data_IF_913694632220
#
_entry.id   IF_913694632220
#
_cell.length_a   1.000
_cell.length_b   1.000
_cell.length_c   1.000
_cell.angle_alpha   90.00
_cell.angle_beta   90.00
_cell.angle_gamma   90.00
#
_symmetry.space_group_name_H-M   'P 1'
#
loop_
_entity.id
_entity.type
_entity.pdbx_description
1 polymer ?
#
# COMPACT_ATOMS: atom_id res chain seq x y z
N UNK A 1 9.42 -69.14 -8.68
CA UNK A 1 10.91 -69.94 -8.81
C UNK A 1 11.24 -68.27 -8.00
N UNK A 2 12.44 -68.42 -6.77
CA UNK A 2 12.30 -67.59 -5.75
C UNK A 2 13.73 -66.82 -6.19
N UNK A 3 13.79 -66.28 -5.37
CA UNK A 3 15.73 -65.44 -5.29
C UNK A 3 16.11 -63.97 -5.63
N UNK A 4 15.83 -63.29 -4.33
CA UNK A 4 16.72 -62.57 -3.81
C UNK A 4 18.12 -62.22 -4.96
N UNK A 5 18.60 -60.69 -4.86
CA UNK A 5 19.90 -60.00 -4.30
C UNK A 5 19.91 -58.64 -4.42
N UNK A 6 20.42 -58.05 -3.32
CA UNK A 6 20.30 -56.84 -2.99
C UNK A 6 21.93 -56.35 -3.63
N UNK A 7 22.54 -55.29 -4.12
CA UNK A 7 23.67 -54.81 -3.97
C UNK A 7 23.66 -53.27 -3.18
N UNK A 8 24.30 -52.78 -2.18
CA UNK A 8 24.68 -51.76 -1.80
C UNK A 8 25.78 -50.95 -2.76
N UNK A 9 26.43 -49.93 -2.74
CA UNK A 9 26.81 -49.27 -3.37
C UNK A 9 27.26 -47.91 -2.36
N UNK A 10 27.82 -48.02 -1.28
CA UNK A 10 28.50 -46.64 -0.35
C UNK A 10 30.09 -46.77 -0.88
N UNK A 11 29.89 -45.18 -1.03
CA UNK A 11 31.96 -45.36 -1.35
C UNK A 11 31.99 -43.95 -1.00
N UNK A 12 32.47 -43.56 0.42
CA UNK A 12 33.05 -41.92 1.09
C UNK A 12 34.46 -41.77 -0.05
N UNK A 13 34.74 -40.12 0.72
CA UNK A 13 35.97 -39.69 0.48
C UNK A 13 36.47 -39.61 -0.63
N UNK A 14 37.55 -37.98 -0.68
CA UNK A 14 37.71 -37.16 0.10
C UNK A 14 38.40 -35.80 -0.49
N UNK A 15 38.06 -34.64 -0.10
CA UNK A 15 38.60 -33.70 0.09
C UNK A 15 40.28 -33.34 -1.15
N UNK A 16 39.62 -31.86 -1.78
CA UNK A 16 40.78 -30.58 -1.58
C UNK A 16 40.38 -29.58 -1.41
N UNK A 17 40.42 -29.05 -0.65
CA UNK A 17 40.60 -27.23 0.12
C UNK A 17 41.09 -26.32 -1.16
N UNK A 18 40.72 -24.85 -0.70
CA UNK A 18 41.36 -23.84 -1.29
C UNK A 18 40.23 -22.75 -0.24
N UNK A 19 41.28 -22.19 0.55
CA UNK A 19 41.62 -20.81 1.43
C UNK A 19 40.56 -19.56 0.63
N UNK A 20 39.08 -19.19 1.89
CA UNK A 20 38.44 -18.06 1.33
C UNK A 20 38.50 -17.32 2.54
N UNK A 21 39.11 -17.04 3.83
CA UNK A 21 38.28 -16.68 4.60
C UNK A 21 37.98 -15.05 4.91
N UNK A 22 36.63 -15.16 4.88
CA UNK A 22 36.20 -13.58 5.02
C UNK A 22 35.40 -14.11 6.40
N UNK A 23 36.04 -13.65 7.38
CA UNK A 23 35.58 -13.28 8.96
C UNK A 23 33.78 -12.54 8.67
N UNK A 24 32.52 -13.11 8.24
CA UNK A 24 31.03 -12.41 8.61
C UNK A 24 31.81 -12.33 10.06
N UNK A 25 31.85 -11.07 10.32
CA UNK A 25 30.97 -10.47 11.08
C UNK A 25 29.63 -9.61 10.89
N UNK A 26 29.31 -10.48 11.70
CA UNK A 26 27.87 -10.55 12.02
C UNK A 26 27.46 -8.98 12.10
N UNK A 27 26.99 -8.20 11.62
CA UNK A 27 26.34 -6.67 12.04
C UNK A 27 24.86 -6.90 11.64
N UNK A 28 24.28 -7.07 12.79
CA UNK A 28 22.51 -6.70 12.84
C UNK A 28 22.21 -5.53 11.81
N UNK A 29 22.13 -5.41 11.40
CA UNK A 29 21.43 -4.25 10.12
C UNK A 29 20.18 -5.40 9.60
N UNK A 30 19.50 -5.03 10.12
CA UNK A 30 18.28 -5.66 9.26
C UNK A 30 18.30 -4.59 7.43
N UNK A 31 18.55 -5.53 6.90
CA UNK A 31 18.79 -5.58 5.04
C UNK A 31 17.30 -5.03 4.83
N UNK A 32 17.36 -3.74 4.21
CA UNK A 32 16.39 -3.06 4.15
C UNK A 32 15.08 -3.80 2.32
N UNK A 33 13.96 -3.89 3.52
CA UNK A 33 13.06 -4.85 2.32
C UNK A 33 12.61 -4.52 1.13
N UNK A 34 13.34 -3.16 1.27
CA UNK A 34 12.77 -2.39 -0.18
C UNK A 34 13.66 -2.22 -1.10
N UNK A 35 15.38 -2.55 -0.80
CA UNK A 35 16.36 -2.74 -1.43
C UNK A 35 16.21 -3.12 -2.94
N UNK A 36 15.50 -4.06 -3.11
CA UNK A 36 15.32 -4.78 -4.76
C UNK A 36 14.15 -3.72 -5.45
N UNK A 37 13.35 -2.54 -5.00
CA UNK A 37 12.70 -1.86 -5.41
C UNK A 37 13.03 -0.69 -6.17
N UNK A 38 14.52 -0.18 -5.51
CA UNK A 38 14.92 1.00 -5.93
C UNK A 38 16.21 0.41 -6.74
N UNK A 39 16.08 -0.53 -7.66
CA UNK A 39 16.93 -0.71 -8.62
C UNK A 39 16.16 -0.38 -10.45
N UNK A 40 14.53 -0.67 -9.93
CA UNK A 40 13.44 -0.46 -10.59
C UNK A 40 13.11 1.32 -11.11
N UNK A 41 13.45 2.05 -9.74
CA UNK A 41 13.46 3.63 -9.92
C UNK A 41 14.49 3.99 -10.80
N UNK A 42 15.64 3.55 -10.95
CA UNK A 42 16.88 4.56 -11.76
C UNK A 42 16.67 4.18 -13.33
N UNK A 43 15.22 4.01 -14.03
CA UNK A 43 15.18 3.58 -15.56
C UNK A 43 14.14 4.92 -15.52
N UNK A 44 13.22 5.25 -14.50
CA UNK A 44 11.80 5.51 -14.45
C UNK A 44 12.31 7.14 -14.60
N UNK A 45 11.48 7.68 -15.91
CA UNK A 45 11.76 9.03 -16.11
C UNK A 45 10.18 10.13 -15.51
N UNK A 46 10.29 10.77 -14.64
CA UNK A 46 8.73 11.35 -14.60
C UNK A 46 8.14 11.93 -15.90
N UNK A 47 7.21 11.85 -15.80
CA UNK A 47 6.62 12.96 -17.28
C UNK A 47 5.95 14.12 -16.75
N UNK A 48 4.93 13.85 -15.78
CA UNK A 48 4.42 15.19 -14.90
C UNK A 48 5.04 16.01 -13.81
N UNK A 49 4.85 16.99 -13.70
CA UNK A 49 5.53 17.68 -12.82
C UNK A 49 4.68 18.42 -11.43
N UNK A 50 5.06 17.11 -10.45
CA UNK A 50 4.09 17.29 -8.97
C UNK A 50 4.89 17.92 -8.19
N UNK A 51 3.53 19.41 -7.31
CA UNK A 51 4.53 19.19 -6.15
C UNK A 51 4.98 18.71 -5.35
N UNK A 52 5.45 19.46 -4.21
CA UNK A 52 6.09 18.97 -2.79
C UNK A 52 4.87 18.21 -2.19
N UNK A 53 3.39 19.16 -2.12
CA UNK A 53 2.58 18.74 -1.91
C UNK A 53 1.84 17.42 -2.26
N UNK A 54 2.02 17.40 -3.47
CA UNK A 54 1.20 15.66 -4.25
C UNK A 54 2.13 14.72 -4.02
N UNK A 55 3.11 14.83 -3.54
CA UNK A 55 4.53 13.38 -3.64
C UNK A 55 4.47 13.23 -1.98
N UNK A 56 4.40 14.08 -0.98
CA UNK A 56 4.58 13.93 0.34
C UNK A 56 2.99 13.75 0.43
N UNK A 57 3.03 12.97 1.27
CA UNK A 57 1.55 12.11 1.75
C UNK A 57 1.66 11.45 3.13
N UNK A 58 1.68 12.09 4.11
CA UNK A 58 1.98 11.47 5.23
C UNK A 58 0.48 12.07 6.17
N UNK A 59 -0.05 10.58 6.81
CA UNK A 59 -1.09 11.17 7.56
C UNK A 59 -1.10 11.01 9.11
N UNK A 60 -1.22 11.63 10.10
CA UNK A 60 -1.14 11.31 11.15
C UNK A 60 -2.57 10.56 11.49
N UNK A 61 -2.18 9.14 11.35
CA UNK A 61 -3.97 8.29 11.83
C UNK A 61 -4.05 8.13 13.25
N UNK A 62 -4.82 8.11 13.70
CA UNK A 62 -5.16 8.07 14.98
C UNK A 62 -6.11 6.95 15.03
N UNK A 63 -5.62 6.00 14.87
CA UNK A 63 -6.80 4.72 15.23
C UNK A 63 -7.89 4.77 16.01
N UNK A 64 -7.38 5.33 17.39
CA UNK A 64 -7.98 5.53 19.01
C UNK A 64 -9.02 7.07 18.38
N UNK A 65 -9.09 7.57 18.34
CA UNK A 65 -9.56 8.90 17.85
C UNK A 65 -10.99 8.66 17.16
N UNK A 66 -10.87 9.36 15.91
CA UNK A 66 -12.33 9.44 14.71
C UNK A 66 -11.87 9.08 13.16
N UNK A 67 -10.42 9.16 12.82
CA UNK A 67 -10.43 8.93 11.87
C UNK A 67 -10.55 8.03 11.22
N UNK A 68 -11.32 7.33 10.20
CA UNK A 68 -11.83 5.95 8.91
C UNK A 68 -10.61 6.14 7.67
N UNK A 69 -10.12 4.82 7.35
CA UNK A 69 -9.87 4.71 6.27
C UNK A 69 -11.25 4.24 5.42
N UNK A 70 -11.43 5.07 4.07
CA UNK A 70 -12.27 4.74 3.28
C UNK A 70 -12.00 3.62 2.10
N UNK A 71 -12.20 2.50 1.96
CA UNK A 71 -11.16 1.74 1.09
C UNK A 71 -12.77 1.68 -0.04
N UNK A 72 -12.06 2.79 -1.52
CA UNK A 72 -12.77 2.64 -2.78
C UNK A 72 -12.74 1.20 -3.25
N UNK A 73 -12.96 0.60 -3.81
CA UNK A 73 -12.81 -1.11 -4.32
C UNK A 73 -13.21 -0.66 -5.95
N UNK A 74 -12.39 -0.30 -6.80
CA UNK A 74 -12.82 -0.51 -8.40
C UNK A 74 -12.74 -2.11 -8.54
N UNK A 75 -14.08 -2.78 -9.25
CA UNK A 75 -13.65 -3.35 -9.85
C UNK A 75 -12.44 -4.30 -10.76
N UNK A 76 -11.68 -5.59 -10.45
CA UNK A 76 -11.02 -6.15 -11.04
C UNK A 76 -9.42 -5.20 -11.12
N UNK A 77 -9.50 -4.46 -9.63
CA UNK A 77 -7.75 -4.02 -9.93
C UNK A 77 -7.11 -4.78 -8.58
N UNK A 78 -7.19 -5.89 -8.37
CA UNK A 78 -7.12 -6.73 -7.59
C UNK A 78 -7.19 -6.00 -5.92
N UNK A 79 -8.17 -5.43 -5.76
CA UNK A 79 -9.07 -4.65 -4.53
C UNK A 79 -9.11 -5.99 -3.26
N UNK A 80 -9.89 -7.04 -4.05
CA UNK A 80 -10.04 -8.30 -3.11
C UNK A 80 -8.44 -8.47 -2.44
N UNK A 81 -7.45 -9.05 -2.83
CA UNK A 81 -6.32 -8.83 -2.13
C UNK A 81 -6.09 -7.86 -1.26
N UNK A 82 -6.04 -6.68 -1.86
CA UNK A 82 -5.41 -5.88 -0.66
C UNK A 82 -6.39 -5.26 0.42
N UNK A 83 -7.74 -5.51 -0.48
CA UNK A 83 -9.01 -5.41 0.91
C UNK A 83 -8.66 -6.59 2.04
N UNK A 84 -8.15 -7.75 1.63
CA UNK A 84 -7.85 -8.83 3.05
C UNK A 84 -6.46 -8.27 3.63
N UNK A 85 -5.54 -7.52 2.93
CA UNK A 85 -4.66 -7.15 3.83
C UNK A 85 -4.70 -6.10 4.47
N UNK A 86 -5.77 -5.59 4.39
CA UNK A 86 -6.21 -4.58 5.46
C UNK A 86 -6.89 -4.71 6.39
N UNK A 87 -7.87 -5.80 6.46
CA UNK A 87 -8.72 -6.84 7.68
C UNK A 87 -7.93 -7.81 8.22
N UNK A 88 -6.85 -8.27 7.53
CA UNK A 88 -6.03 -9.65 8.25
C UNK A 88 -4.36 -9.27 8.44
N UNK A 89 -3.83 -8.39 7.83
CA UNK A 89 -2.72 -8.40 7.60
C UNK A 89 -1.95 -7.27 7.88
N UNK A 90 -2.76 -6.15 8.75
CA UNK A 90 -1.90 -4.87 9.76
C UNK A 90 -1.51 -5.68 11.12
N UNK A 91 -0.32 -4.98 11.26
CA UNK A 91 -0.39 -4.85 12.84
C UNK A 91 -0.84 -4.16 13.76
N UNK A 92 -1.50 -4.57 14.42
CA UNK A 92 -2.75 -3.63 15.32
C UNK A 92 -2.79 -4.14 16.72
N UNK A 93 -2.99 -2.75 17.27
CA UNK A 93 -3.13 -3.37 18.67
C UNK A 93 -4.34 -4.40 19.07
N UNK A 94 -5.28 -3.75 18.39
CA UNK A 94 -6.19 -4.86 18.45
C UNK A 94 -7.01 -5.07 17.10
N UNK A 95 -6.20 -6.56 16.62
CA UNK A 95 -6.80 -6.88 15.23
C UNK A 95 -8.35 -7.01 14.49
N UNK A 96 -8.48 -7.06 13.50
CA UNK A 96 -9.84 -7.44 13.36
C UNK A 96 -10.19 -8.74 13.70
N UNK A 97 -11.79 -8.95 14.07
CA UNK A 97 -12.58 -10.08 14.09
C UNK A 97 -12.88 -10.87 12.93
N UNK A 98 -12.47 -11.56 12.28
CA UNK A 98 -12.68 -12.45 11.11
C UNK A 98 -12.91 -14.09 11.42
N UNK A 99 -13.92 -14.38 11.35
CA UNK A 99 -14.27 -15.26 11.44
C UNK A 99 -15.16 -16.33 10.46
N UNK A 100 -14.17 -17.71 10.20
CA UNK A 100 -14.59 -17.95 8.89
C UNK A 100 -15.69 -18.58 8.80
N UNK A 101 -16.09 -18.66 7.39
CA UNK A 101 -17.28 -18.53 6.71
C UNK A 101 -18.05 -16.91 6.56
N UNK A 102 -17.87 -16.10 7.42
CA UNK A 102 -18.29 -15.09 7.08
C UNK A 102 -17.19 -13.83 6.36
N UNK A 103 -18.04 -13.08 5.67
CA UNK A 103 -16.79 -12.65 4.01
C UNK A 103 -17.48 -10.91 5.01
N UNK A 104 -17.50 -10.74 6.34
CA UNK A 104 -16.97 -9.22 7.04
C UNK A 104 -16.36 -9.48 8.45
N UNK A 105 -15.62 -8.63 8.51
CA UNK A 105 -14.67 -8.80 9.41
C UNK A 105 -15.15 -7.70 10.27
N UNK A 106 -15.46 -7.63 11.78
CA UNK A 106 -14.98 -6.61 12.87
C UNK A 106 -13.76 -5.85 13.47
N UNK A 107 -13.91 -5.00 12.41
CA UNK A 107 -12.77 -3.98 12.25
C UNK A 107 -13.13 -2.74 13.41
N UNK A 108 -12.98 -3.18 14.92
CA UNK A 108 -13.20 -2.18 16.00
C UNK A 108 -11.87 -0.99 16.51
N UNK A 109 -11.98 -0.08 16.71
CA UNK A 109 -11.15 0.82 17.42
C UNK A 109 -10.87 0.14 18.71
N UNK A 110 -9.47 0.29 19.08
CA UNK A 110 -8.98 -0.19 20.67
C UNK A 110 -10.16 0.55 21.53
N UNK A 111 -10.52 -0.71 22.60
CA UNK A 111 -11.49 -0.09 23.78
C UNK A 111 -13.22 0.57 23.09
N UNK A 112 -13.16 0.90 21.80
CA UNK A 112 -14.54 1.17 21.27
C UNK A 112 -15.21 0.11 20.70
N UNK A 113 -16.86 0.32 20.26
CA UNK A 113 -17.43 -0.59 19.27
C UNK A 113 -17.58 0.41 18.11
N UNK A 114 -16.39 1.18 17.83
CA UNK A 114 -16.36 1.75 16.76
C UNK A 114 -15.54 1.34 15.35
N UNK A 115 -16.04 1.34 14.12
CA UNK A 115 -15.07 1.06 13.23
C UNK A 115 -14.32 1.77 12.49
N UNK A 116 -12.80 1.59 12.48
CA UNK A 116 -11.74 2.65 12.11
C UNK A 116 -11.57 2.23 10.35
N UNK A 117 -12.02 1.49 9.67
CA UNK A 117 -12.10 0.86 8.52
C UNK A 117 -13.65 1.04 7.82
N UNK A 118 -13.77 1.77 6.62
CA UNK A 118 -15.10 1.47 5.41
C UNK A 118 -14.23 1.08 4.82
N UNK A 119 -15.03 -0.19 3.98
CA UNK A 119 -14.82 -1.37 2.99
C UNK A 119 -15.53 -2.45 3.07
N UNK A 120 -15.87 -3.13 2.10
CA UNK A 120 -16.29 -4.47 1.86
C UNK A 120 -16.15 -4.81 2.82
N UNK A 121 -14.95 -5.63 3.29
CA UNK A 121 -14.88 -6.76 4.47
C UNK A 121 -14.73 -6.45 6.00
N UNK A 122 -15.27 -4.79 5.69
CA UNK A 122 -15.44 -4.62 7.55
C UNK A 122 -16.78 -3.82 7.72
N UNK A 123 -17.31 -2.80 6.82
CA UNK A 123 -18.64 -2.26 6.34
C UNK A 123 -19.27 -3.04 5.45
N UNK A 124 -19.32 -3.80 4.69
CA UNK A 124 -19.76 -4.56 3.85
C UNK A 124 -19.66 -3.80 2.74
N UNK A 125 -20.91 -3.60 1.79
CA UNK A 125 -21.70 -2.43 0.99
C UNK A 125 -22.48 -1.81 1.33
N UNK A 126 -22.34 -0.74 2.55
CA UNK A 126 -23.16 -0.18 2.96
C UNK A 126 -23.80 1.30 2.48
N UNK A 127 -22.97 1.32 1.11
CA UNK A 127 -23.18 2.65 0.46
C UNK A 127 -23.63 1.83 -1.18
N UNK A 128 -23.47 0.76 -1.07
CA UNK A 128 -24.24 0.27 -2.71
C UNK A 128 -22.60 -0.97 -3.07
N UNK A 129 -22.90 -1.83 -3.82
CA UNK A 129 -22.23 -2.51 -4.21
C UNK A 129 -21.26 -2.42 -5.07
N UNK A 130 -19.57 -2.04 -5.00
CA UNK A 130 -18.96 -1.27 -5.66
C UNK A 130 -19.03 0.40 -5.90
N UNK A 131 -19.02 1.04 -4.96
CA UNK A 131 -19.60 2.04 -4.50
C UNK A 131 -18.53 3.12 -4.66
N UNK A 132 -18.68 4.12 -6.08
CA UNK A 132 -17.94 4.72 -6.65
C UNK A 132 -17.59 5.99 -5.32
N UNK A 133 -16.28 7.22 -6.42
CA UNK A 133 -15.93 8.36 -5.44
C UNK A 133 -17.22 9.24 -5.28
N UNK A 134 -18.72 9.36 -6.32
CA UNK A 134 -19.70 9.75 -5.99
C UNK A 134 -20.88 9.03 -5.00
N UNK A 135 -20.50 8.20 -4.95
CA UNK A 135 -21.50 7.56 -3.76
C UNK A 135 -21.05 7.80 -2.97
N UNK A 136 -19.52 6.96 -2.28
CA UNK A 136 -19.15 7.06 -1.51
C UNK A 136 -18.77 8.45 -0.34
N UNK A 137 -18.63 9.76 -0.98
CA UNK A 137 -18.72 11.05 -0.63
C UNK A 137 -19.87 11.42 0.11
N UNK A 138 -20.97 10.96 -0.82
CA UNK A 138 -22.17 11.71 -0.24
C UNK A 138 -22.73 10.61 0.54
N UNK A 139 -22.50 9.23 0.57
CA UNK A 139 -22.77 8.20 1.78
C UNK A 139 -22.55 8.40 2.98
N UNK A 140 -20.80 7.73 2.82
CA UNK A 140 -20.14 7.59 3.93
C UNK A 140 -20.19 8.73 5.32
N UNK A 141 -20.18 9.90 5.39
CA UNK A 141 -20.61 10.41 6.50
C UNK A 141 -21.86 10.58 7.43
N UNK A 142 -22.43 10.20 6.82
CA UNK A 142 -24.10 10.10 6.75
C UNK A 142 -24.20 8.52 7.40
N UNK A 143 -23.52 7.34 7.30
CA UNK A 143 -23.63 6.30 7.32
C UNK A 143 -22.83 5.74 8.41
N UNK A 144 -21.54 6.39 8.82
CA UNK A 144 -20.74 6.52 9.80
C UNK A 144 -21.14 7.30 11.47
N UNK A 145 -21.52 8.36 11.01
CA UNK A 145 -22.25 9.49 12.27
C UNK A 145 -23.54 8.93 12.19
N UNK A 146 -24.62 8.56 11.43
CA UNK A 146 -25.84 7.78 12.42
C UNK A 146 -26.02 6.44 12.84
N UNK A 147 -24.96 5.81 13.24
CA UNK A 147 -24.60 4.59 13.96
C UNK A 147 -23.99 4.98 15.18
N UNK A 148 -23.42 5.79 15.60
CA UNK A 148 -22.97 6.65 16.50
C UNK A 148 -23.45 7.69 17.18
N UNK A 149 -23.38 8.01 18.69
CA UNK A 149 -24.21 9.19 19.42
C UNK A 149 -23.36 10.43 18.79
N UNK A 150 -24.35 11.31 19.16
CA UNK A 150 -23.90 12.61 18.45
C UNK A 150 -22.42 13.59 18.92
N UNK A 151 -21.64 13.39 18.24
CA UNK A 151 -20.32 13.61 18.32
C UNK A 151 -20.04 15.85 18.42
N UNK A 152 -19.37 16.00 18.97
CA UNK A 152 -18.69 17.15 19.28
C UNK A 152 -17.74 17.64 18.22
N UNK A 153 -16.98 17.01 17.88
CA UNK A 153 -16.01 16.80 16.60
C UNK A 153 -16.35 16.27 15.54
N UNK A 154 -15.87 16.91 14.02
CA UNK A 154 -16.14 15.90 12.72
C UNK A 154 -14.89 15.09 12.41
N UNK A 155 -15.24 13.74 11.95
CA UNK A 155 -14.46 13.01 12.17
C UNK A 155 -13.26 13.31 10.33
N UNK A 156 -12.25 12.54 10.38
CA UNK A 156 -11.10 12.61 9.15
C UNK A 156 -11.80 11.16 8.46
N UNK A 157 -11.96 11.38 6.83
CA UNK A 157 -12.12 10.16 6.34
C UNK A 157 -10.81 10.24 4.87
N UNK A 158 -9.92 9.05 5.20
CA UNK A 158 -9.03 8.62 4.58
C UNK A 158 -9.47 7.89 3.33
N UNK A 159 -9.60 8.61 2.15
CA UNK A 159 -10.05 7.67 0.76
C UNK A 159 -8.35 6.73 0.20
N UNK A 160 -8.67 5.86 0.29
CA UNK A 160 -7.85 4.65 -0.81
C UNK A 160 -8.72 3.85 -1.72
N UNK A 161 -7.18 4.18 -2.46
CA UNK A 161 -7.84 3.09 -3.87
C UNK A 161 -6.71 1.83 -4.56
N UNK A 162 -7.22 1.25 -5.50
CA UNK A 162 -6.19 0.81 -6.06
C UNK A 162 -6.50 0.48 -7.88
N UNK A 163 -5.11 0.96 -8.33
CA UNK A 163 -5.45 1.03 -9.67
C UNK A 163 -4.88 0.15 -10.54
N UNK A 164 -5.37 -0.35 -11.65
CA UNK A 164 -4.34 -1.67 -12.73
C UNK A 164 -4.65 -0.56 -14.24
N UNK A 165 -3.60 -1.26 -14.85
CA UNK A 165 -3.30 -1.29 -16.41
C UNK A 165 -4.39 -1.33 -16.96
N UNK A 166 -5.34 -0.32 -17.85
CA UNK A 166 -6.32 -0.34 -18.03
C UNK A 166 -6.70 -1.83 -19.54
N UNK A 167 -5.90 -2.36 -19.85
CA UNK A 167 -5.83 -3.63 -20.92
C UNK A 167 -6.04 -4.96 -19.93
N UNK A 168 -5.21 -5.14 -19.10
CA UNK A 168 -5.25 -5.57 -18.19
C UNK A 168 -6.80 -6.12 -16.97
N UNK A 169 -7.15 -4.95 -16.33
CA UNK A 169 -7.98 -4.29 -15.52
C UNK A 169 -9.35 -4.93 -16.66
N UNK A 170 -9.60 -4.34 -17.83
CA UNK A 170 -10.78 -4.64 -18.72
C UNK A 170 -10.51 -6.34 -19.24
N UNK A 171 -9.64 -7.18 -19.70
CA UNK A 171 -9.48 -8.31 -19.83
C UNK A 171 -10.00 -9.18 -18.90
N UNK A 172 -9.98 -8.90 -17.73
CA UNK A 172 -9.65 -9.52 -16.12
C UNK A 172 -11.53 -9.34 -15.76
N UNK A 173 -12.06 -7.93 -16.38
CA UNK A 173 -13.27 -8.23 -16.40
C UNK A 173 -14.04 -8.81 -17.42
N UNK A 174 -14.19 -8.81 -18.44
CA UNK A 174 -14.73 -9.61 -19.45
C UNK A 174 -14.58 -11.06 -19.07
N UNK A 175 -13.30 -11.57 -18.50
CA UNK A 175 -13.36 -13.28 -18.03
C UNK A 175 -14.27 -12.97 -16.78
N UNK A 176 -14.44 -12.17 -15.98
CA UNK A 176 -15.44 -12.12 -14.64
C UNK A 176 -16.83 -12.63 -15.08
N UNK A 177 -16.99 -11.32 -15.98
CA UNK A 177 -18.60 -11.26 -16.71
C UNK A 177 -18.86 -13.08 -17.35
N UNK A 178 -17.65 -13.14 -18.33
CA UNK A 178 -17.67 -14.22 -18.93
C UNK A 178 -18.20 -15.62 -18.33
N UNK A 179 -18.15 -15.69 -16.68
CA UNK A 179 -18.63 -16.28 -15.77
C UNK A 179 -19.66 -15.93 -15.07
N UNK A 180 -20.39 -15.44 -14.99
CA UNK A 180 -21.61 -14.95 -14.53
C UNK A 180 -21.67 -13.09 -13.23
N UNK A 181 -20.29 -12.88 -14.06
CA UNK A 181 -20.59 -11.58 -12.64
C UNK A 181 -20.97 -10.25 -13.65
N UNK A 182 -21.93 -9.98 -12.80
CA UNK A 182 -22.83 -8.43 -13.25
C UNK A 182 -22.90 -7.32 -12.57
N UNK A 183 -22.53 -7.49 -11.55
CA UNK A 183 -22.66 -6.54 -10.32
C UNK A 183 -24.04 -5.77 -10.55
N UNK A 184 -25.05 -6.25 -11.15
CA UNK A 184 -26.25 -5.41 -11.47
C UNK A 184 -27.13 -4.70 -10.16
N UNK A 185 -26.75 -5.18 -9.09
CA UNK A 185 -26.92 -4.88 -7.30
C UNK A 185 -26.47 -3.49 -6.94
N UNK A 186 -25.07 -3.13 -8.00
CA UNK A 186 -24.67 -1.78 -8.02
C UNK A 186 -26.01 -0.73 -7.97
N UNK A 187 -25.87 0.66 -7.29
CA UNK A 187 -26.92 1.19 -7.13
C UNK A 187 -26.53 2.74 -8.11
N UNK A 188 -25.43 3.02 -8.31
CA UNK A 188 -25.40 3.83 -9.23
C UNK A 188 -25.89 5.61 -8.83
N UNK A 189 -25.56 5.61 -7.28
CA UNK A 189 -26.32 7.02 -7.01
C UNK A 189 -25.49 8.05 -7.20
N UNK A 190 -26.28 9.02 -8.19
CA UNK A 190 -25.79 10.26 -8.11
C UNK A 190 -26.92 11.31 -8.02
N UNK A 191 -26.61 12.26 -7.16
CA UNK A 191 -27.20 13.55 -7.47
C UNK A 191 -28.48 13.15 -6.53
N UNK A 192 -28.36 11.95 -5.74
CA UNK A 192 -29.64 11.61 -4.74
C UNK A 192 -30.66 10.54 -5.41
N UNK A 193 -30.29 10.14 -6.35
CA UNK A 193 -31.28 8.69 -7.36
C UNK A 193 -30.32 7.98 -8.53
N UNK A 194 -30.95 6.71 -8.31
CA UNK A 194 -30.48 5.71 -9.42
C UNK A 194 -30.70 6.19 -10.86
N UNK A 195 -29.66 5.82 -11.78
CA UNK A 195 -30.08 5.62 -13.24
C UNK A 195 -31.29 4.97 -13.75
N UNK A 196 -32.16 5.92 -14.64
CA UNK A 196 -33.10 4.62 -15.07
C UNK A 196 -32.51 3.96 -16.66
N UNK A 197 -33.29 3.11 -16.64
CA UNK A 197 -32.81 1.81 -17.73
C UNK A 197 -32.53 2.51 -19.30
N UNK A 198 -32.90 4.15 -19.61
CA UNK A 198 -32.49 4.63 -20.39
C UNK A 198 -31.59 4.99 -20.40
N UNK A 199 -30.82 5.50 -18.87
CA UNK A 199 -29.63 6.25 -18.39
C UNK A 199 -28.10 5.37 -18.49
N UNK A 200 -29.15 4.06 -17.93
CA UNK A 200 -27.69 2.90 -17.93
C UNK A 200 -28.61 1.62 -18.90
N UNK A 201 -28.51 1.37 -19.87
CA UNK A 201 -28.69 0.04 -20.69
C UNK A 201 -27.92 -1.04 -19.60
N UNK A 202 -28.29 -1.97 -20.27
CA UNK A 202 -27.94 -3.72 -19.89
C UNK A 202 -27.28 -4.07 -21.57
N UNK A 203 -25.92 -4.68 -21.42
CA UNK A 203 -25.33 -5.45 -22.52
C UNK A 203 -25.47 -6.78 -22.85
N UNK A 204 -26.91 -7.44 -22.11
CA UNK A 204 -27.37 -8.59 -22.20
C UNK A 204 -29.15 -8.77 -22.08
N UNK A 205 -29.47 -9.34 -22.14
CA UNK A 205 -30.69 -9.96 -22.22
C UNK A 205 -30.87 -10.98 -20.95
N UNK A 206 -31.87 -11.16 -20.03
CA UNK A 206 -32.16 -12.03 -19.21
C UNK A 206 -31.15 -11.72 -17.51
N UNK A 207 -30.59 -12.54 -17.05
CA UNK A 207 -29.84 -12.52 -15.33
C UNK A 207 -28.54 -12.50 -15.52
N UNK A 208 -27.92 -12.47 -16.93
CA UNK A 208 -26.04 -12.40 -16.67
C UNK A 208 -25.86 -12.12 -17.78
N UNK A 209 -24.80 -12.01 -18.18
CA UNK A 209 -23.75 -12.20 -19.66
C UNK A 209 -22.34 -13.23 -19.54
N UNK A 210 -22.83 -14.59 -18.69
CA UNK A 210 -22.68 -15.71 -19.20
C UNK A 210 -22.26 -16.38 -20.41
N UNK A 211 -20.53 -16.54 -20.50
CA UNK A 211 -20.30 -17.26 -22.15
C UNK A 211 -19.94 -16.08 -22.93
N UNK A 212 -20.35 -14.92 -22.41
CA UNK A 212 -19.86 -13.85 -23.69
C UNK A 212 -18.62 -14.28 -24.24
N UNK A 213 -18.13 -13.65 -25.63
CA UNK A 213 -16.82 -13.77 -26.53
C UNK A 213 -16.08 -12.25 -26.13
N UNK A 214 -15.24 -12.22 -26.25
CA UNK A 214 -14.12 -10.49 -26.21
C UNK A 214 -15.00 -9.95 -27.10
N UNK A 215 -15.61 -10.44 -28.30
CA UNK A 215 -16.05 -9.43 -29.34
C UNK A 215 -17.30 -9.02 -28.94
N UNK A 216 -18.21 -9.39 -28.18
CA UNK A 216 -19.43 -9.18 -27.93
C UNK A 216 -19.46 -8.33 -26.91
N UNK A 217 -18.14 -8.49 -25.58
CA UNK A 217 -17.75 -7.47 -25.07
C UNK A 217 -17.30 -6.38 -25.08
N UNK A 218 -16.92 -6.25 -26.23
CA UNK A 218 -16.15 -4.48 -26.89
C UNK A 218 -17.05 -3.96 -27.40
N UNK A 219 -17.85 -4.93 -28.49
CA UNK A 219 -19.54 -3.98 -29.27
C UNK A 219 -20.18 -3.62 -28.59
N UNK A 220 -20.77 -3.85 -27.05
CA UNK A 220 -21.40 -2.85 -26.36
C UNK A 220 -21.10 -1.77 -26.29
N UNK A 221 -22.07 -0.97 -26.54
CA UNK A 221 -21.38 0.89 -26.61
C UNK A 221 -22.02 1.18 -24.91
N UNK A 222 -22.60 0.51 -24.05
CA UNK A 222 -22.95 0.71 -22.72
C UNK A 222 -22.52 0.47 -21.81
N UNK A 223 -21.26 -0.71 -22.51
CA UNK A 223 -20.71 -1.86 -21.01
C UNK A 223 -20.04 -1.01 -20.48
N UNK A 224 -20.18 -0.88 -18.66
CA UNK A 224 -19.77 -0.24 -18.01
C UNK A 224 -18.26 -0.55 -17.48
N UNK A 225 -17.93 -1.42 -18.08
CA UNK A 225 -16.01 -1.80 -18.50
C UNK A 225 -15.35 -0.96 -18.91
N UNK A 226 -15.88 -0.20 -20.14
CA UNK A 226 -15.15 0.85 -20.47
C UNK A 226 -15.30 2.36 -19.79
N UNK A 227 -13.74 2.54 -19.58
CA UNK A 227 -13.09 3.62 -19.26
C UNK A 227 -13.85 3.52 -17.38
N UNK A 228 -13.90 2.74 -16.63
CA UNK A 228 -14.15 2.44 -15.63
C UNK A 228 -13.27 3.10 -14.50
N UNK A 229 -12.14 3.13 -14.59
CA UNK A 229 -11.20 3.81 -13.23
C UNK A 229 -11.87 5.13 -13.40
N UNK A 230 -11.69 5.63 -14.59
CA UNK A 230 -12.02 6.98 -14.95
C UNK A 230 -13.22 7.56 -14.41
N UNK A 231 -14.48 6.89 -14.71
CA UNK A 231 -16.09 7.02 -14.07
C UNK A 231 -16.04 6.95 -12.64
N UNK A 232 -15.12 5.85 -11.94
CA UNK A 232 -15.66 5.63 -10.81
C UNK A 232 -14.98 6.63 -9.50
N UNK A 233 -13.59 7.25 -9.93
CA UNK A 233 -12.74 8.21 -9.51
C UNK A 233 -13.43 9.69 -9.78
N UNK A 234 -14.44 10.06 -10.77
CA UNK A 234 -14.60 11.19 -11.28
C UNK A 234 -16.01 11.43 -10.14
N UNK A 235 -15.90 13.02 -9.73
CA UNK A 235 -17.35 13.32 -9.62
C UNK A 235 -18.01 13.32 -10.66
N UNK A 236 -19.34 12.22 -10.86
CA UNK A 236 -20.38 12.25 -11.59
C UNK A 236 -21.31 13.82 -11.18
N UNK A 237 -21.22 14.31 -10.98
CA UNK A 237 -22.72 15.22 -11.12
C UNK A 237 -22.07 16.43 -11.90
N UNK A 238 -20.92 16.99 -11.74
CA UNK A 238 -20.37 17.46 -12.86
C UNK A 238 -20.22 17.53 -14.01
N UNK A 239 -21.26 16.10 -14.84
CA UNK A 239 -21.90 16.02 -16.19
C UNK A 239 -22.82 15.67 -16.12
N UNK A 240 -23.98 16.00 -15.31
CA UNK A 240 -25.54 15.98 -14.72
C UNK A 240 -25.27 14.18 -15.03
N UNK A 241 -24.42 13.22 -14.13
CA UNK A 241 -24.58 11.86 -13.85
C UNK A 241 -24.62 10.91 -14.81
N UNK A 242 -25.55 10.20 -14.80
CA UNK A 242 -25.53 8.94 -16.04
C UNK A 242 -26.40 9.79 -17.54
N UNK A 243 -26.93 11.24 -17.55
CA UNK A 243 -27.35 11.70 -18.08
C UNK A 243 -26.24 11.94 -19.87
N UNK A 244 -25.75 11.16 -20.56
CA UNK A 244 -25.19 11.68 -21.69
C UNK A 244 -26.06 13.06 -22.82
N UNK A 245 -26.85 12.92 -22.72
CA UNK A 245 -27.10 14.31 -23.66
C UNK A 245 -27.04 15.94 -23.18
N UNK A 246 -26.41 15.79 -21.82
CA UNK A 246 -26.44 17.23 -21.39
C UNK A 246 -25.00 18.15 -21.87
N UNK A 247 -24.07 17.34 -22.65
CA UNK A 247 -22.89 17.71 -22.91
C UNK A 247 -22.12 17.16 -24.53
N UNK A 248 -21.60 17.37 -24.60
CA UNK A 248 -20.61 16.47 -25.72
C UNK A 248 -19.74 15.50 -24.95
N UNK A 249 -20.04 13.79 -25.84
CA UNK A 249 -18.91 12.88 -25.49
C UNK A 249 -17.50 13.47 -25.13
N UNK A 250 -16.82 14.14 -25.71
CA UNK A 250 -15.39 14.17 -25.46
C UNK A 250 -15.41 15.73 -24.40
N UNK A 251 -16.56 16.70 -24.40
CA UNK A 251 -16.39 17.56 -23.46
C UNK A 251 -16.67 16.43 -21.89
N UNK A 252 -17.37 15.87 -21.70
CA UNK A 252 -17.75 14.83 -20.58
C UNK A 252 -16.72 14.26 -20.37
N UNK A 253 -15.90 13.50 -21.40
CA UNK A 253 -15.03 12.67 -20.65
C UNK A 253 -13.43 13.35 -20.12
N UNK A 254 -12.94 14.61 -21.10
CA UNK A 254 -12.27 15.72 -20.67
C UNK A 254 -12.79 16.03 -19.08
N UNK A 255 -13.96 16.45 -18.92
CA UNK A 255 -14.33 16.78 -17.40
C UNK A 255 -14.07 15.54 -16.15
N UNK A 256 -14.74 14.66 -16.79
CA UNK A 256 -14.78 13.16 -15.92
C UNK A 256 -13.25 12.84 -15.63
N UNK A 257 -11.88 12.85 -16.65
CA UNK A 257 -10.70 12.46 -16.75
C UNK A 257 -10.15 13.52 -15.74
N UNK A 258 -10.21 14.99 -15.62
CA UNK A 258 -9.77 15.99 -14.83
C UNK A 258 -10.18 16.15 -12.98
N UNK A 259 -11.93 15.47 -13.48
CA UNK A 259 -12.17 14.60 -12.09
C UNK A 259 -11.60 14.29 -11.07
N UNK A 260 -10.98 12.81 -11.73
CA UNK A 260 -10.72 12.06 -11.58
C UNK A 260 -9.00 11.93 -11.09
N UNK A 261 -8.17 12.49 -11.74
CA UNK A 261 -7.07 13.21 -11.88
C UNK A 261 -6.69 13.72 -10.28
N UNK A 262 -7.75 14.85 -10.35
CA UNK A 262 -7.79 15.33 -9.24
C UNK A 262 -7.95 14.77 -7.74
N UNK A 263 -8.90 13.93 -7.78
CA UNK A 263 -9.66 13.40 -7.17
C UNK A 263 -8.47 12.09 -6.06
N UNK A 264 -8.01 11.28 -7.21
CA UNK A 264 -7.27 10.61 -6.65
C UNK A 264 -5.58 10.93 -6.20
N UNK A 265 -5.22 12.77 -6.59
CA UNK A 265 -4.14 13.06 -6.10
C UNK A 265 -4.21 13.84 -4.98
N UNK A 266 -6.01 13.57 -4.76
CA UNK A 266 -6.21 14.36 -3.15
C UNK A 266 -6.50 13.09 -2.26
N UNK A 267 -6.42 11.87 -2.62
CA UNK A 267 -6.62 10.79 -1.66
C UNK A 267 -5.15 10.83 -1.34
N UNK A 268 -5.58 9.73 0.09
CA UNK A 268 -4.80 10.02 1.35
C UNK A 268 -3.52 9.00 0.57
N UNK A 269 -3.92 7.99 -0.36
CA UNK A 269 -2.57 6.91 -0.35
C UNK A 269 -4.03 6.08 -1.27
N UNK A 270 -3.28 5.92 -2.68
CA UNK A 270 -3.60 4.86 -4.00
C UNK A 270 -2.19 3.38 -4.52
N UNK A 271 -2.48 2.70 -4.39
CA UNK A 271 -1.55 1.24 -4.81
C UNK A 271 -2.15 1.10 -6.74
N UNK A 272 -0.84 -0.01 -6.38
CA UNK A 272 -1.01 -0.19 -8.25
C UNK A 272 -0.94 -1.68 -8.16
N UNK A 273 -1.46 -2.37 -9.00
CA UNK A 273 -1.77 -3.79 -8.68
C UNK A 273 -0.17 -4.51 -9.23
N UNK A 274 0.24 -3.99 -10.17
CA UNK A 274 1.74 -4.39 -10.72
C UNK A 274 2.83 -4.11 -9.66
N UNK A 275 3.10 -3.17 -8.88
CA UNK A 275 3.53 -2.59 -7.62
C UNK A 275 3.11 -3.08 -6.32
N UNK A 276 3.32 -4.49 -5.95
CA UNK A 276 2.29 -4.78 -4.72
C UNK A 276 3.84 -4.34 -3.45
N UNK A 277 4.84 -4.50 -3.78
CA UNK A 277 5.87 -4.01 -2.51
C UNK A 277 5.95 -2.98 -3.03
N UNK A 278 5.78 -1.79 -3.76
CA UNK A 278 5.30 -0.22 -3.30
C UNK A 278 4.55 -0.09 -2.82
N UNK A 279 3.32 -0.92 -3.07
CA UNK A 279 1.99 -0.19 -2.81
C UNK A 279 2.32 -0.67 -1.24
N UNK A 280 2.64 -1.69 -0.67
CA UNK A 280 2.85 -1.60 0.77
C UNK A 280 3.94 -0.54 1.03
N UNK A 281 4.96 -0.80 1.07
CA UNK A 281 5.68 0.83 1.26
C UNK A 281 5.27 1.83 1.51
N UNK A 282 4.15 2.35 0.64
CA UNK A 282 3.23 3.82 0.54
C UNK A 282 2.06 3.63 1.42
N UNK A 283 1.71 2.68 1.65
CA UNK A 283 0.48 2.41 2.47
C UNK A 283 1.12 2.36 4.19
N UNK A 284 2.16 1.52 4.38
CA UNK A 284 2.49 1.89 5.56
C UNK A 284 3.54 3.60 5.93
N UNK A 285 3.93 3.60 5.38
CA UNK A 285 4.88 5.52 5.27
C UNK A 285 3.43 6.65 5.44
N UNK A 286 2.33 6.49 4.69
CA UNK A 286 0.92 7.25 4.61
C UNK A 286 0.79 7.06 5.94
N UNK A 287 0.45 5.67 6.18
CA UNK A 287 -0.48 6.04 7.49
C UNK A 287 0.21 5.59 9.10
N UNK A 288 1.41 5.75 8.62
CA UNK A 288 2.74 4.91 9.97
C UNK A 288 1.76 3.54 10.67
N UNK A 289 1.84 2.63 9.25
CA UNK A 289 1.30 1.21 10.15
C UNK A 289 1.78 0.04 9.33
N UNK A 290 2.71 -1.12 10.07
CA UNK A 290 3.24 -2.00 9.35
C UNK A 290 1.96 -3.11 8.93
N UNK A 291 2.45 -4.13 7.62
CA UNK A 291 2.23 -5.27 7.42
C UNK A 291 2.67 -6.18 8.33
N UNK A 292 2.08 -7.16 8.44
CA UNK A 292 3.00 -8.48 9.17
C UNK A 292 3.48 -9.61 8.38
N UNK A 293 2.83 -9.71 7.07
CA UNK A 293 3.25 -10.29 6.01
C UNK A 293 3.99 -9.51 4.45
N UNK A 294 4.88 -9.37 4.09
CA UNK A 294 5.13 -8.93 2.50
C UNK A 294 3.87 -9.00 1.73
N UNK A 295 3.64 -8.36 0.41
CA UNK A 295 3.11 -8.35 0.04
C UNK A 295 3.42 -9.31 -0.78
N UNK A 296 2.92 -10.14 -2.04
CA UNK A 296 3.40 -10.61 -3.08
C UNK A 296 3.39 -10.76 -4.62
N UNK A 297 4.18 -10.15 -5.12
CA UNK A 297 3.71 -9.94 -6.73
C UNK A 297 2.86 -11.22 -7.34
N UNK A 298 1.57 -10.88 -8.11
CA UNK A 298 1.15 -12.07 -8.77
C UNK A 298 0.94 -11.70 -10.05
N UNK A 299 2.13 -11.93 -10.38
CA UNK A 299 1.71 -12.02 -12.19
C UNK A 299 1.31 -12.96 -13.09
N UNK A 300 0.65 -14.15 -13.16
CA UNK A 300 -0.01 -15.37 -13.22
C UNK A 300 -1.40 -15.30 -13.21
N UNK A 301 -2.14 -14.26 -13.58
CA UNK A 301 -3.60 -13.99 -13.30
C UNK A 301 -4.47 -14.21 -14.30
N UNK A 302 -5.72 -14.37 -14.22
CA UNK A 302 -6.90 -14.83 -15.46
C UNK A 302 -6.96 -13.86 -16.57
N UNK A 303 -6.02 -12.46 -16.42
CA UNK A 303 -5.49 -11.73 -17.52
C UNK A 303 -4.47 -11.78 -18.47
N UNK A 304 -3.26 -12.46 -17.58
CA UNK A 304 -2.02 -12.49 -18.38
C UNK A 304 -1.84 -13.93 -19.04
N UNK A 305 -3.02 -14.94 -18.67
CA UNK A 305 -3.66 -15.90 -19.14
C UNK A 305 -3.89 -16.12 -20.56
N UNK A 306 -4.45 -14.59 -20.88
CA UNK A 306 -5.67 -14.44 -22.18
C UNK A 306 -4.44 -13.83 -23.42
N UNK A 307 -3.52 -14.63 -24.55
CA UNK A 307 -3.01 -13.89 -25.49
C UNK A 307 -3.66 -13.39 -26.28
N UNK A 308 -3.91 -12.01 -26.48
CA UNK A 308 -4.86 -10.91 -26.63
C UNK A 308 -4.11 -10.37 -28.15
N UNK A 309 -4.35 -10.79 -29.49
CA UNK A 309 -3.53 -9.80 -30.74
C UNK A 309 -3.21 -8.36 -30.74
N UNK A 310 -2.36 -8.07 -31.21
CA UNK A 310 -2.15 -6.43 -30.77
C UNK A 310 -2.89 -5.76 -31.29
N UNK A 311 -3.58 -6.07 -32.82
CA UNK A 311 -5.23 -5.36 -33.03
C UNK A 311 -5.84 -5.32 -32.03
N UNK A 312 -6.27 -6.22 -31.14
CA UNK A 312 -7.12 -6.24 -30.21
C UNK A 312 -6.86 -5.53 -28.81
N UNK A 313 -5.71 -5.73 -28.83
CA UNK A 313 -4.98 -4.62 -27.38
C UNK A 313 -5.36 -3.55 -27.71
N UNK A 314 -4.97 -2.66 -29.18
CA UNK A 314 -5.26 -1.68 -29.48
C UNK A 314 -6.71 -0.89 -29.56
N UNK A 315 -7.37 -1.82 -30.10
CA UNK A 315 -8.82 -1.89 -30.05
C UNK A 315 -9.54 -1.62 -28.20
N UNK A 316 -9.11 -2.49 -27.41
CA UNK A 316 -8.94 -2.04 -25.90
C UNK A 316 -8.63 -1.01 -25.46
N UNK A 317 -7.74 -0.71 -25.62
CA UNK A 317 -6.99 0.71 -25.36
C UNK A 317 -8.00 1.76 -25.63
N UNK A 318 -8.22 1.86 -26.94
CA UNK A 318 -9.47 2.93 -27.86
C UNK A 318 -10.57 3.20 -26.83
N UNK A 319 -11.35 1.73 -26.41
CA UNK A 319 -12.36 1.66 -25.51
C UNK A 319 -12.49 2.09 -24.13
N UNK A 320 -11.13 2.13 -23.71
CA UNK A 320 -10.41 2.94 -22.39
C UNK A 320 -9.70 4.17 -22.27
N UNK A 321 -9.51 4.77 -23.62
CA UNK A 321 -8.59 5.74 -23.51
C UNK A 321 -8.66 6.92 -22.41
N UNK A 322 -9.43 7.17 -21.37
CA UNK A 322 -9.65 7.84 -20.27
C UNK A 322 -8.82 6.78 -19.27
N UNK A 323 -9.47 5.88 -19.44
CA UNK A 323 -8.68 4.85 -18.06
C UNK A 323 -7.13 4.85 -18.55
N UNK A 324 -6.47 4.63 -19.61
CA UNK A 324 -5.13 4.85 -19.84
C UNK A 324 -4.60 6.30 -20.04
N UNK A 325 -4.90 7.38 -19.98
CA UNK A 325 -4.49 8.51 -19.62
C UNK A 325 -4.60 8.74 -18.28
N UNK A 326 -5.19 8.27 -17.52
CA UNK A 326 -5.42 8.31 -15.70
C UNK A 326 -4.59 7.27 -15.48
N UNK A 327 -4.39 6.33 -15.84
CA UNK A 327 -3.34 5.18 -15.38
C UNK A 327 -1.59 5.83 -15.63
N UNK A 328 -1.68 6.31 -16.82
CA UNK A 328 -0.37 6.86 -16.46
C UNK A 328 0.43 8.23 -16.14
N UNK A 329 -0.78 8.71 -15.41
CA UNK A 329 -0.82 9.64 -14.79
C UNK A 329 -0.65 9.67 -13.25
N UNK A 330 -1.54 8.33 -12.91
CA UNK A 330 -1.47 8.05 -11.54
C UNK A 330 0.07 7.07 -11.39
N UNK A 331 0.59 6.43 -12.48
CA UNK A 331 1.67 5.56 -12.89
C UNK A 331 2.83 6.57 -12.37
N UNK A 332 2.69 7.58 -13.12
CA UNK A 332 3.94 8.55 -12.65
C UNK A 332 4.06 9.32 -11.26
N UNK A 333 2.54 9.62 -10.87
CA UNK A 333 2.44 9.99 -9.22
C UNK A 333 3.20 8.98 -8.33
N UNK A 334 2.36 7.80 -8.86
CA UNK A 334 3.07 6.47 -7.65
C UNK A 334 4.25 6.56 -7.69
N UNK A 335 5.33 6.58 -8.61
CA UNK A 335 6.44 5.78 -8.63
C UNK A 335 7.25 7.18 -8.66
N UNK A 336 6.69 8.70 -8.53
CA UNK A 336 6.86 9.77 -7.68
C UNK A 336 7.62 9.81 -6.82
N UNK A 337 6.04 9.04 -5.58
CA UNK A 337 5.70 9.32 -4.30
C UNK A 337 6.69 8.32 -4.03
N UNK A 338 6.66 6.97 -4.37
CA UNK A 338 8.17 6.42 -3.86
C UNK A 338 9.20 6.60 -3.82
N UNK A 339 10.05 7.44 -4.86
CA UNK A 339 10.76 7.74 -4.92
C UNK A 339 11.25 8.63 -4.01
N UNK A 340 10.43 9.63 -3.90
CA UNK A 340 10.37 10.79 -2.80
C UNK A 340 10.59 10.16 -1.50
N UNK A 341 9.67 9.58 -1.24
CA UNK A 341 9.75 8.59 0.15
C UNK A 341 11.18 7.99 0.38
N UNK A 342 11.55 7.36 -0.30
CA UNK A 342 12.64 6.70 -0.56
C UNK A 342 14.15 7.32 0.14
N UNK A 343 13.81 8.67 -0.61
CA UNK A 343 15.12 9.12 -0.65
C UNK A 343 15.07 10.55 0.79
N UNK A 344 13.71 10.44 0.93
CA UNK A 344 13.62 11.28 2.30
C UNK A 344 14.20 9.89 3.70
N UNK A 345 13.63 8.48 3.66
CA UNK A 345 13.55 7.81 4.45
C UNK A 345 15.28 7.39 4.27
N UNK A 346 15.88 7.60 3.47
CA UNK A 346 17.34 7.35 3.21
C UNK A 346 18.18 8.31 3.81
N UNK A 347 17.74 9.69 3.92
CA UNK A 347 18.17 10.96 4.24
C UNK A 347 18.68 11.17 5.93
N UNK A 348 17.43 10.35 6.12
CA UNK A 348 16.99 10.37 7.62
C UNK A 348 17.77 9.33 8.64
N UNK A 349 17.65 8.35 7.83
CA UNK A 349 18.75 7.09 8.39
C UNK A 349 20.23 7.22 8.44
N UNK A 350 20.69 8.46 7.15
CA UNK A 350 22.02 9.06 7.01
C UNK A 350 22.17 10.41 8.43
N UNK A 351 21.55 10.68 8.93
CA UNK A 351 21.08 11.93 9.65
C UNK A 351 21.66 11.57 10.86
N UNK A 352 20.53 10.36 11.09
CA UNK A 352 20.59 9.83 12.18
C UNK A 352 21.88 8.71 12.62
N UNK A 353 22.24 8.19 11.82
CA UNK A 353 23.91 7.85 11.90
C UNK A 353 25.15 8.38 11.72
N UNK A 354 24.83 9.82 11.73
CA UNK A 354 25.91 10.86 11.83
C UNK A 354 24.96 11.25 12.93
N UNK A 355 24.36 11.51 13.40
CA UNK A 355 24.14 11.74 15.08
C UNK A 355 24.58 10.99 15.83
N UNK A 356 24.45 9.77 15.79
CA UNK A 356 25.32 8.73 16.79
C UNK A 356 26.24 8.41 16.43
N UNK A 357 27.33 8.73 15.56
CA UNK A 357 28.72 9.06 15.36
C UNK A 357 28.84 10.14 16.46
N UNK A 358 28.85 11.15 16.14
CA UNK A 358 28.41 12.31 16.99
C UNK A 358 28.25 12.49 18.30
N UNK A 359 27.42 11.29 18.98
CA UNK A 359 27.37 11.23 20.59
C UNK A 359 28.44 10.41 20.74
N UNK A 360 29.07 9.20 20.15
CA UNK A 360 29.83 8.45 20.53
C UNK A 360 31.13 9.14 20.78
N UNK A 361 31.29 9.76 20.12
CA UNK A 361 32.86 10.28 19.62
C UNK A 361 32.98 11.78 21.00
N UNK A 362 31.71 12.28 21.10
CA UNK A 362 31.67 13.32 22.35
C UNK A 362 31.41 12.56 23.68
N UNK A 363 30.89 11.52 24.08
CA UNK A 363 31.60 10.33 24.73
C UNK A 363 32.67 10.20 25.62
N UNK A 364 33.89 10.18 24.41
CA UNK A 364 35.14 9.61 24.70
C UNK A 364 35.65 10.80 24.73
N UNK A 365 35.46 11.92 25.64
CA UNK A 365 36.14 13.44 26.45
C UNK A 365 35.97 13.18 27.55
N UNK A 366 35.03 12.62 28.25
CA UNK A 366 34.75 12.33 29.39
C UNK A 366 35.31 11.06 30.82
N UNK A 367 36.25 10.95 30.18
CA UNK A 367 36.87 10.37 31.17
C UNK A 367 38.59 9.93 31.17
N UNK A 368 39.46 10.99 31.26
CA UNK A 368 40.64 11.09 31.80
C UNK A 368 41.20 11.82 32.76
N UNK A 369 40.78 11.47 34.11
CA UNK A 369 40.92 11.44 35.37
C UNK A 369 42.41 11.36 35.64
N UNK A 370 43.46 12.61 34.92
CA UNK A 370 44.74 12.51 35.60
C UNK A 370 45.12 11.66 36.67
N UNK A 371 46.28 11.01 37.10
CA UNK A 371 46.57 10.05 38.34
C UNK A 371 46.95 11.18 39.02
N UNK A 372 46.49 11.33 40.27
CA UNK A 372 46.32 12.77 41.63
C UNK A 372 47.73 12.41 41.94
N UNK A 373 49.00 13.21 41.53
CA UNK A 373 50.27 12.87 42.52
C UNK A 373 50.36 12.43 43.81
N UNK A 374 51.09 10.85 44.20
CA UNK A 374 51.12 10.82 45.68
C UNK A 374 51.69 12.11 46.50
N UNK A 375 50.79 12.60 46.99
CA UNK A 375 51.64 13.29 48.53
C UNK A 375 52.85 12.30 49.56
N UNK A 376 53.55 12.34 49.63
CA UNK A 376 54.70 12.22 49.76
C UNK A 376 54.60 12.54 51.55
N UNK A 377 54.19 11.99 52.14
CA UNK A 377 54.73 12.60 53.39
C UNK A 377 56.14 12.36 53.87
N UNK A 378 56.81 13.61 54.72
CA UNK A 378 57.68 13.59 54.59
C UNK A 378 57.85 12.76 56.30
N UNK A 379 58.98 11.62 56.18
CA UNK A 379 59.42 10.71 57.65
C UNK A 379 60.53 11.36 58.01
N UNK A 380 60.63 12.22 59.43
CA UNK A 380 61.68 12.61 59.86
C UNK A 380 62.11 11.34 60.22
N UNK A 381 63.58 10.81 60.00
CA UNK A 381 64.03 9.69 61.01
C UNK A 381 65.57 10.61 61.30
N UNK A 382 65.50 10.53 62.82
CA UNK A 382 66.29 10.60 63.70
C UNK A 382 68.07 10.33 63.23
N UNK A 383 68.47 11.28 63.64
CA UNK A 383 70.11 11.08 63.56
C UNK A 383 70.63 10.37 65.10
N UNK A 384 71.44 8.85 64.77
CA UNK A 384 72.16 8.10 65.60
C UNK A 384 73.50 8.34 65.62
N UNK A 385 73.91 9.51 66.02
CA UNK A 385 75.48 9.91 66.79
C UNK A 385 75.83 8.32 67.27
N UNK A 386 77.40 7.25 66.62
CA UNK A 386 78.26 7.35 68.01
C UNK A 386 78.82 8.07 68.70
N UNK A 387 78.79 7.72 69.49
CA UNK A 387 80.15 7.47 70.53
C UNK A 387 79.89 7.47 71.99
N UNK A 388 80.42 6.38 72.55
CA UNK A 388 81.12 5.95 73.79
C UNK A 388 80.64 6.48 74.91
N UNK A 389 80.21 5.67 76.01
CA UNK A 389 80.00 6.37 77.69
C UNK A 389 81.38 6.64 78.35
N UNK A 390 81.27 6.76 79.94
CA UNK A 390 80.01 5.69 80.38
C UNK A 390 80.24 6.94 81.61
N UNK A 391 79.60 6.09 83.05
CA UNK A 391 79.71 6.88 84.51
C UNK A 391 78.50 7.43 85.18
N UNK A 392 77.98 7.56 85.97
CA UNK A 392 78.18 6.62 87.72
C UNK A 392 76.95 6.80 88.34
N UNK A 393 76.45 6.14 89.47
CA UNK A 393 75.75 6.53 90.58
C UNK A 393 74.25 6.03 90.22
#
# INVERSE_FOLDING_TARGET
>A
MSVISAFCFLFLYQLTGSRGGDSELQDGLQKDPYIAEDGALARFVPRFNFTKEDLNRVVDFNIKGDDVIVFLHIQKTGGTTFGRHLVRNIQLERPCECHAGQKKCTCFRPGKKETWLFSRFSTGWSCGLHADWTELTSCVPSRMDSREAPRSLPRNYYYITILRDPVSRYLSEWRHVQRGATWKASLHVCDGRSPTLSELPNCYSGDDWSGCSLQEFMDCPYNLANNRQTRMLADLSLVGCYNVSTMSEEDRWAVLLESAKRNLRGMAFFGLTEYQRKTQYLFERTFNLEFIAPFTQLNGTRASSVEVPTETQCRIRQLNQWDVELYEYARDLFLQRFQVARQQERRQARERRQQERRRLRGGSQGTRRKPTQTCKLPIKRSKVDSNRGPSCC
#
